data_IF_198309907263
#
_entry.id   IF_198309907263
#
_cell.length_a   1.000
_cell.length_b   1.000
_cell.length_c   1.000
_cell.angle_alpha   90.00
_cell.angle_beta   90.00
_cell.angle_gamma   90.00
#
_symmetry.space_group_name_H-M   'P 1'
#
loop_
_entity.id
_entity.type
_entity.pdbx_description
1 polymer ?
#
# COMPACT_ATOMS: atom_id res chain seq x y z
N UNK A 1 -15.40 -34.36 -64.53
CA UNK A 1 -15.40 -33.96 -63.60
C UNK A 1 -16.38 -34.55 -62.18
N UNK A 2 -16.10 -34.75 -61.51
CA UNK A 2 -16.99 -35.82 -60.24
C UNK A 2 -16.80 -34.75 -59.20
N UNK A 3 -17.75 -34.23 -59.13
CA UNK A 3 -17.68 -33.36 -57.49
C UNK A 3 -18.11 -34.54 -56.56
N UNK A 4 -16.95 -34.45 -55.39
CA UNK A 4 -17.19 -35.65 -54.32
C UNK A 4 -18.48 -34.47 -53.26
N UNK A 5 -19.16 -35.44 -52.69
CA UNK A 5 -20.26 -35.03 -51.60
C UNK A 5 -19.31 -35.33 -50.42
N UNK A 6 -18.67 -33.89 -49.97
CA UNK A 6 -18.62 -34.39 -48.55
C UNK A 6 -19.67 -34.55 -47.27
N UNK A 7 -20.05 -35.95 -46.63
CA UNK A 7 -20.65 -36.28 -45.61
C UNK A 7 -20.46 -35.41 -44.61
N UNK A 8 -20.58 -34.71 -44.34
CA UNK A 8 -20.81 -34.01 -42.48
C UNK A 8 -21.48 -35.10 -41.71
N UNK A 9 -20.22 -36.12 -40.83
CA UNK A 9 -21.13 -37.13 -39.85
C UNK A 9 -21.23 -36.14 -38.75
N UNK A 10 -22.56 -36.26 -38.22
CA UNK A 10 -23.04 -35.66 -37.27
C UNK A 10 -22.92 -36.22 -36.16
N UNK A 11 -22.34 -35.50 -35.23
CA UNK A 11 -21.51 -36.40 -33.92
C UNK A 11 -23.11 -36.47 -33.01
N UNK A 12 -23.71 -37.54 -33.09
CA UNK A 12 -24.57 -38.06 -32.33
C UNK A 12 -24.20 -37.82 -30.42
N UNK A 13 -24.45 -37.01 -30.10
CA UNK A 13 -24.72 -36.83 -28.29
C UNK A 13 -25.33 -37.49 -27.72
N UNK A 14 -24.80 -38.40 -27.25
CA UNK A 14 -25.71 -39.76 -25.94
C UNK A 14 -26.09 -38.85 -25.20
N UNK A 15 -27.63 -38.88 -24.72
CA UNK A 15 -27.69 -38.08 -23.62
C UNK A 15 -27.30 -38.66 -22.09
N UNK A 16 -26.85 -37.99 -21.31
CA UNK A 16 -26.04 -37.89 -20.48
C UNK A 16 -26.61 -38.56 -19.40
N UNK A 17 -26.16 -39.99 -18.33
CA UNK A 17 -26.86 -40.41 -17.46
C UNK A 17 -26.56 -39.39 -16.33
N UNK A 18 -27.76 -40.05 -15.30
CA UNK A 18 -28.15 -39.07 -14.43
C UNK A 18 -27.03 -38.73 -13.65
N UNK A 19 -25.96 -39.84 -13.08
CA UNK A 19 -25.00 -39.02 -12.68
C UNK A 19 -24.04 -38.42 -13.35
N UNK A 20 -23.74 -38.42 -14.69
CA UNK A 20 -23.29 -37.61 -15.34
C UNK A 20 -23.91 -35.74 -15.44
N UNK A 21 -25.16 -36.01 -15.24
CA UNK A 21 -26.36 -34.25 -15.26
C UNK A 21 -25.66 -34.00 -13.68
N UNK A 22 -25.53 -34.57 -12.69
CA UNK A 22 -25.79 -33.95 -11.14
C UNK A 22 -23.99 -33.40 -11.39
N UNK A 23 -23.05 -34.27 -11.66
CA UNK A 23 -21.68 -34.34 -11.41
C UNK A 23 -21.96 -32.65 -12.52
N UNK A 24 -22.23 -32.53 -13.58
CA UNK A 24 -22.16 -31.08 -14.07
C UNK A 24 -22.66 -30.21 -13.31
N UNK A 25 -24.01 -29.93 -12.93
CA UNK A 25 -24.62 -28.90 -11.87
C UNK A 25 -23.49 -28.99 -11.08
N UNK A 26 -23.13 -29.64 -10.17
CA UNK A 26 -22.05 -29.65 -9.29
C UNK A 26 -21.44 -28.68 -9.52
N UNK A 27 -20.26 -29.29 -10.85
CA UNK A 27 -18.78 -28.41 -11.42
C UNK A 27 -19.76 -27.13 -11.46
N UNK A 28 -20.96 -26.84 -11.98
CA UNK A 28 -21.59 -25.46 -12.69
C UNK A 28 -21.71 -24.15 -11.37
N UNK A 29 -21.92 -25.57 -10.19
CA UNK A 29 -22.21 -24.61 -9.06
C UNK A 29 -20.83 -23.65 -8.52
N UNK A 30 -20.17 -24.86 -7.82
CA UNK A 30 -18.48 -24.82 -7.77
C UNK A 30 -18.00 -23.56 -8.42
N UNK A 31 -18.13 -23.08 -9.60
CA UNK A 31 -17.42 -22.19 -10.72
C UNK A 31 -18.34 -20.86 -10.51
N UNK A 32 -19.40 -20.85 -10.65
CA UNK A 32 -20.28 -19.33 -9.64
C UNK A 32 -19.66 -19.52 -8.46
N UNK A 33 -19.40 -20.20 -7.50
CA UNK A 33 -19.23 -20.05 -6.10
C UNK A 33 -17.86 -19.26 -6.40
N UNK A 34 -16.84 -19.85 -6.96
CA UNK A 34 -15.68 -19.18 -6.99
C UNK A 34 -15.17 -18.02 -7.43
N UNK A 35 -16.45 -17.36 -8.93
CA UNK A 35 -16.60 -16.43 -9.30
C UNK A 35 -16.92 -15.08 -7.99
N UNK A 36 -18.04 -15.37 -7.16
CA UNK A 36 -18.78 -14.92 -6.42
C UNK A 36 -17.66 -14.29 -5.08
N UNK A 37 -16.68 -15.30 -5.03
CA UNK A 37 -15.94 -14.82 -4.11
C UNK A 37 -14.70 -14.34 -4.69
N UNK A 38 -14.40 -14.46 -5.71
CA UNK A 38 -13.33 -13.70 -6.43
C UNK A 38 -14.40 -12.25 -6.74
N UNK A 39 -15.38 -11.95 -6.87
CA UNK A 39 -15.80 -10.11 -6.96
C UNK A 39 -16.42 -10.39 -5.78
N UNK A 40 -16.14 -10.88 -4.78
CA UNK A 40 -16.13 -10.31 -3.19
C UNK A 40 -14.78 -9.59 -3.04
N UNK A 41 -13.74 -10.30 -3.04
CA UNK A 41 -12.48 -10.35 -2.43
C UNK A 41 -12.14 -8.92 -3.12
N UNK A 42 -12.01 -8.68 -4.56
CA UNK A 42 -12.15 -7.88 -5.59
C UNK A 42 -12.61 -6.29 -4.84
N UNK A 43 -14.05 -6.64 -4.26
CA UNK A 43 -14.70 -5.42 -3.76
C UNK A 43 -14.61 -4.76 -2.51
N UNK A 44 -13.53 -5.99 -1.90
CA UNK A 44 -13.10 -5.29 -0.53
C UNK A 44 -11.89 -5.00 -0.78
N UNK A 45 -10.94 -5.58 -1.55
CA UNK A 45 -10.00 -4.82 -1.97
C UNK A 45 -9.98 -3.14 -2.71
N UNK A 46 -10.87 -3.03 -3.26
CA UNK A 46 -11.52 -1.74 -3.39
C UNK A 46 -11.78 -0.74 -2.50
N UNK A 47 -12.78 -1.11 -1.61
CA UNK A 47 -13.13 -0.32 -0.34
C UNK A 47 -12.15 -0.68 0.31
N UNK A 48 -10.94 -0.82 0.77
CA UNK A 48 -10.24 -0.83 1.03
C UNK A 48 -8.95 0.52 0.26
N UNK A 49 -8.85 0.34 -0.70
CA UNK A 49 -8.12 1.19 -1.36
C UNK A 49 -8.49 3.21 -1.50
N UNK A 50 -10.29 3.18 -1.05
CA UNK A 50 -11.09 3.80 -1.24
C UNK A 50 -10.72 4.85 0.17
N UNK A 51 -10.78 4.11 1.04
CA UNK A 51 -11.06 4.81 2.68
C UNK A 51 -9.18 5.58 2.72
N UNK A 52 -8.61 5.22 2.23
CA UNK A 52 -7.29 5.56 2.50
C UNK A 52 -6.98 7.19 1.50
N UNK A 53 -7.51 8.08 2.04
CA UNK A 53 -7.33 9.27 1.53
C UNK A 53 -6.04 9.79 1.58
N UNK A 54 -4.62 10.10 0.62
CA UNK A 54 -3.65 9.87 0.19
C UNK A 54 -3.19 11.39 1.53
N UNK A 55 -2.97 11.13 2.52
CA UNK A 55 -2.41 12.18 3.21
C UNK A 55 -1.03 13.09 2.50
N UNK A 56 -1.52 14.24 2.29
CA UNK A 56 -0.19 15.33 1.57
C UNK A 56 0.38 15.94 2.76
N UNK A 57 1.62 15.78 2.84
CA UNK A 57 2.72 17.25 3.69
C UNK A 57 3.20 17.67 3.53
N UNK A 58 2.52 19.33 3.19
CA UNK A 58 3.36 19.87 2.10
C UNK A 58 4.76 20.69 3.31
N UNK A 59 6.14 20.32 2.87
CA UNK A 59 7.24 21.31 3.30
C UNK A 59 7.82 22.48 2.52
N UNK A 60 7.14 23.77 2.96
CA UNK A 60 7.31 24.91 2.60
C UNK A 60 8.02 25.52 3.26
N UNK A 61 8.50 25.55 4.64
CA UNK A 61 8.93 25.92 5.28
C UNK A 61 9.89 25.44 6.23
N UNK A 62 11.28 25.63 6.63
CA UNK A 62 12.14 25.29 7.46
C UNK A 62 11.43 24.77 8.74
N UNK A 63 12.09 24.14 9.49
CA UNK A 63 11.44 24.28 10.93
C UNK A 63 10.36 23.56 10.95
N UNK A 64 9.49 22.87 10.01
CA UNK A 64 8.71 22.70 10.03
C UNK A 64 8.31 21.17 10.54
N UNK A 65 7.66 21.08 11.79
CA UNK A 65 7.65 19.45 12.30
C UNK A 65 5.48 18.97 12.24
N UNK A 66 5.35 18.35 11.26
CA UNK A 66 4.11 17.59 10.65
C UNK A 66 4.29 16.30 11.86
N UNK A 67 2.75 16.16 12.50
CA UNK A 67 2.66 15.12 13.34
C UNK A 67 1.81 14.24 12.51
N UNK A 68 1.50 12.46 12.05
CA UNK A 68 0.84 11.92 11.69
C UNK A 68 0.56 10.55 12.46
N UNK A 69 -0.41 10.23 13.11
CA UNK A 69 -1.07 9.09 14.01
C UNK A 69 -1.61 7.95 13.08
N UNK A 70 -1.13 7.13 13.28
CA UNK A 70 -1.60 6.06 12.02
C UNK A 70 -2.52 5.17 13.45
N UNK A 71 -3.68 5.04 13.56
CA UNK A 71 -4.56 4.35 14.09
C UNK A 71 -4.14 2.36 13.81
N UNK A 72 -3.78 1.65 14.45
CA UNK A 72 -3.35 0.10 14.69
C UNK A 72 -4.09 -0.78 15.89
N UNK A 73 -5.19 0.20 16.25
CA UNK A 73 -6.12 -0.29 16.83
C UNK A 73 -7.06 -1.93 16.50
N UNK A 74 -6.89 -2.83 17.52
CA UNK A 74 -7.74 -3.76 16.89
C UNK A 74 -7.18 -4.77 15.70
N UNK A 75 -6.15 -4.55 15.67
CA UNK A 75 -5.16 -5.68 14.46
C UNK A 75 -5.08 -6.87 15.67
N UNK A 76 -5.13 -7.87 14.13
CA UNK A 76 -5.30 -9.29 14.92
C UNK A 76 -3.50 -9.73 14.79
N UNK A 77 -2.77 -10.75 15.50
CA UNK A 77 -1.38 -11.49 15.08
C UNK A 77 -1.63 -11.75 13.51
N UNK A 78 -0.51 -11.00 12.61
CA UNK A 78 -0.48 -11.39 11.35
C UNK A 78 -1.62 -10.30 10.46
N UNK A 79 -2.03 -9.18 11.14
CA UNK A 79 -2.78 -9.09 10.42
C UNK A 79 -1.78 -7.52 9.74
N UNK A 80 -1.61 -7.02 8.16
CA UNK A 80 -1.43 -6.66 7.83
C UNK A 80 -1.97 -5.21 7.35
N UNK A 81 -1.41 -4.27 7.43
CA UNK A 81 -1.72 -2.40 7.35
C UNK A 81 -0.60 -1.90 6.38
N UNK A 82 -1.67 -1.54 5.54
CA UNK A 82 -0.49 -0.17 4.97
C UNK A 82 -1.15 1.38 5.03
N UNK A 83 -0.41 1.94 5.47
CA UNK A 83 -0.35 3.55 5.30
C UNK A 83 0.59 4.37 4.72
N UNK A 84 -0.35 5.04 3.77
CA UNK A 84 0.13 5.93 2.45
C UNK A 84 -0.01 7.44 2.89
N UNK A 85 1.51 7.80 2.55
CA UNK A 85 1.29 9.66 2.65
C UNK A 85 2.30 10.41 1.73
N UNK A 86 2.16 11.01 1.38
CA UNK A 86 2.87 11.88 0.22
C UNK A 86 3.72 13.22 0.95
N UNK A 87 5.01 13.62 0.61
CA UNK A 87 5.99 14.41 1.40
C UNK A 87 6.04 15.69 -0.24
N UNK A 88 5.75 16.58 0.14
CA UNK A 88 5.66 17.79 -1.36
C UNK A 88 6.37 18.89 -0.44
N UNK A 89 7.27 19.64 -2.17
CA UNK A 89 8.46 20.95 -1.59
C UNK A 89 7.17 22.18 -2.11
N UNK A 90 5.86 21.99 -1.95
CA UNK A 90 5.06 23.32 -2.64
C UNK A 90 3.52 22.68 -1.82
N UNK A 91 2.82 24.06 -1.22
CA UNK A 91 1.74 23.96 -1.28
C UNK A 91 0.76 24.70 -2.08
N UNK A 92 -0.09 24.34 -2.68
CA UNK A 92 -0.88 24.29 -4.24
C UNK A 92 -0.12 25.13 -5.46
N UNK A 93 0.32 26.74 -5.78
CA UNK A 93 0.75 26.89 -6.72
C UNK A 93 2.47 27.31 -6.18
N UNK A 94 2.56 27.50 -5.42
CA UNK A 94 4.07 28.05 -4.23
C UNK A 94 5.07 26.72 -4.04
N UNK A 95 6.23 26.60 -4.60
CA UNK A 95 6.70 25.99 -4.28
C UNK A 95 8.21 26.21 -2.72
N UNK A 96 9.12 25.73 -2.58
CA UNK A 96 9.79 26.08 -1.88
C UNK A 96 10.99 26.56 -2.44
N UNK A 97 11.30 27.71 -2.13
CA UNK A 97 12.61 28.20 -2.73
C UNK A 97 13.88 27.56 -2.32
N UNK A 98 14.46 27.19 -1.43
CA UNK A 98 15.86 26.46 -0.87
C UNK A 98 15.44 24.60 -1.06
N UNK A 99 16.49 24.53 -1.56
CA UNK A 99 16.76 23.19 -1.12
C UNK A 99 16.60 22.92 0.87
N UNK A 100 15.28 21.83 0.89
CA UNK A 100 15.04 21.62 2.25
C UNK A 100 15.44 19.71 2.33
N UNK A 101 16.08 19.84 3.63
CA UNK A 101 16.13 18.24 4.29
C UNK A 101 14.83 18.30 4.96
N UNK A 102 14.87 16.88 5.08
CA UNK A 102 13.93 16.37 5.93
C UNK A 102 14.21 14.97 6.98
N UNK A 103 13.73 14.84 7.72
CA UNK A 103 13.67 13.55 8.68
C UNK A 103 12.12 13.00 8.68
N UNK A 104 12.04 11.73 8.53
CA UNK A 104 10.79 10.62 9.09
C UNK A 104 11.13 10.03 10.28
N UNK A 105 10.71 10.38 11.11
CA UNK A 105 10.87 9.19 12.68
C UNK A 105 9.84 8.50 12.89
N UNK A 106 9.87 7.33 12.79
CA UNK A 106 8.35 6.79 13.14
C UNK A 106 8.72 5.96 14.50
N UNK A 107 7.88 6.53 15.58
CA UNK A 107 7.30 6.38 17.34
C UNK A 107 6.50 5.05 17.50
N UNK A 108 7.80 4.30 17.64
CA UNK A 108 6.91 2.92 17.34
C UNK A 108 7.29 2.39 18.99
N UNK A 109 6.10 2.91 19.56
CA UNK A 109 6.39 2.54 21.39
C UNK A 109 6.73 1.15 22.05
N UNK A 110 6.38 0.60 21.22
CA UNK A 110 5.84 -0.60 22.08
C UNK A 110 6.07 -1.77 20.20
N UNK A 111 7.02 -2.74 20.86
CA UNK A 111 7.31 -4.31 20.05
C UNK A 111 6.10 -5.15 19.98
N UNK A 112 4.87 -4.35 19.46
CA UNK A 112 3.67 -5.20 18.88
C UNK A 112 3.85 -5.32 17.44
N UNK A 113 4.55 -4.67 16.53
CA UNK A 113 4.46 -4.86 15.37
C UNK A 113 5.72 -4.56 14.73
N UNK A 114 5.68 -4.87 13.42
CA UNK A 114 7.58 -5.09 12.49
C UNK A 114 6.78 -4.20 11.54
N UNK A 115 7.20 -2.91 11.43
CA UNK A 115 7.80 -1.96 10.41
C UNK A 115 8.35 -2.31 9.42
N UNK A 116 8.00 -1.92 8.39
CA UNK A 116 8.19 -1.75 6.86
C UNK A 116 7.97 -0.26 6.00
N UNK A 117 8.88 0.47 5.24
CA UNK A 117 8.70 1.99 4.91
C UNK A 117 9.36 1.67 3.32
N UNK A 118 8.67 2.12 2.58
CA UNK A 118 8.98 2.13 1.08
C UNK A 118 8.82 3.64 0.23
N UNK A 119 9.96 4.27 -0.49
CA UNK A 119 9.65 5.18 -1.15
C UNK A 119 8.84 4.33 -2.59
N UNK A 120 7.67 5.16 -2.87
CA UNK A 120 7.37 4.40 -4.52
C UNK A 120 8.55 4.38 -5.34
N UNK A 121 8.47 3.23 -6.05
CA UNK A 121 9.81 2.76 -7.24
C UNK A 121 11.23 2.62 -6.41
N UNK A 122 11.28 2.15 -5.29
CA UNK A 122 11.58 1.24 -4.80
C UNK A 122 11.38 0.36 -3.70
N UNK A 123 11.91 -1.07 -4.25
CA UNK A 123 11.79 -2.00 -3.34
C UNK A 123 12.44 -2.59 -1.85
N UNK A 124 13.40 -1.41 -1.64
CA UNK A 124 13.80 -0.98 -0.86
C UNK A 124 13.44 -0.97 -0.05
N UNK A 125 13.81 -2.02 1.89
CA UNK A 125 13.12 -1.43 2.86
C UNK A 125 13.95 -0.68 3.44
N UNK A 126 13.46 0.58 4.03
CA UNK A 126 14.12 1.69 4.20
C UNK A 126 14.31 1.92 5.91
N UNK A 127 13.48 0.85 6.24
CA UNK A 127 13.78 0.92 7.56
C UNK A 127 14.72 -0.39 8.31
N UNK A 128 14.87 -1.05 7.22
CA UNK A 128 16.03 -2.39 6.97
C UNK A 128 17.33 -1.90 8.10
N UNK A 129 17.82 -2.35 8.69
CA UNK A 129 19.17 -2.53 9.94
C UNK A 129 18.76 -0.97 10.46
N UNK A 130 17.47 -0.26 10.94
CA UNK A 130 17.31 0.87 11.71
C UNK A 130 16.77 0.40 12.60
N UNK A 131 17.78 0.34 14.37
CA UNK A 131 16.90 0.11 15.31
C UNK A 131 16.01 1.40 16.04
N UNK A 132 15.88 2.61 15.36
CA UNK A 132 15.57 3.86 15.64
C UNK A 132 14.76 4.09 15.08
N UNK A 133 14.18 3.52 13.92
CA UNK A 133 13.14 3.77 12.79
C UNK A 133 13.25 5.34 12.60
N UNK A 134 14.77 6.18 12.01
CA UNK A 134 14.33 7.23 12.28
C UNK A 134 15.51 6.81 10.23
N UNK A 135 14.69 8.05 9.57
CA UNK A 135 15.33 8.23 8.50
C UNK A 135 15.88 9.86 8.21
N UNK A 136 17.10 10.12 8.03
CA UNK A 136 17.39 11.69 7.74
C UNK A 136 18.00 12.00 6.38
N UNK A 137 18.28 13.22 6.33
CA UNK A 137 19.14 13.27 5.22
C UNK A 137 18.33 13.30 3.62
N UNK A 138 16.91 13.36 4.04
CA UNK A 138 16.18 13.07 2.97
C UNK A 138 15.66 14.51 2.41
N UNK A 139 16.31 14.70 1.09
CA UNK A 139 16.29 16.04 -0.08
C UNK A 139 14.85 16.15 -0.53
N UNK A 140 14.10 17.52 -0.53
CA UNK A 140 13.68 17.90 -1.41
C UNK A 140 13.90 19.02 -2.25
N UNK A 141 13.99 18.70 -3.75
CA UNK A 141 14.83 19.92 -4.96
C UNK A 141 13.86 21.35 -4.91
N UNK A 142 14.93 22.26 -4.61
CA UNK A 142 14.38 23.80 -4.88
C UNK A 142 13.90 23.71 -6.28
N UNK A 143 12.97 25.25 -6.76
CA UNK A 143 11.85 25.76 -7.53
C UNK A 143 11.66 24.67 -8.40
N UNK A 144 11.40 23.20 -7.79
CA UNK A 144 11.12 22.26 -8.91
C UNK A 144 9.68 21.01 -8.06
N UNK A 145 8.33 21.20 -8.42
CA UNK A 145 7.60 20.37 -7.86
C UNK A 145 8.21 19.14 -7.71
N UNK A 146 8.60 18.65 -6.56
CA UNK A 146 8.84 17.57 -5.84
C UNK A 146 7.74 16.64 -5.39
N UNK A 147 7.57 15.62 -5.23
CA UNK A 147 6.26 14.60 -4.25
C UNK A 147 7.07 13.07 -4.24
N UNK A 148 7.64 13.34 -2.61
CA UNK A 148 7.91 12.11 -2.28
C UNK A 148 6.94 10.78 -1.50
N UNK A 149 6.80 9.90 -2.38
CA UNK A 149 5.40 8.75 -1.90
C UNK A 149 6.15 8.37 -1.15
N UNK A 150 5.25 7.75 0.24
CA UNK A 150 5.58 7.00 1.02
C UNK A 150 4.50 5.45 1.48
N UNK A 151 5.26 4.69 1.51
CA UNK A 151 3.91 3.48 2.00
C UNK A 151 4.81 2.36 3.22
N UNK A 152 4.47 2.69 4.61
CA UNK A 152 4.49 2.15 5.82
C UNK A 152 3.25 0.89 5.39
N UNK A 153 3.97 0.05 5.53
CA UNK A 153 3.50 -1.75 6.27
C UNK A 153 3.63 -1.87 7.45
N UNK A 154 2.40 -2.00 8.19
CA UNK A 154 2.66 -2.78 9.54
C UNK A 154 2.05 -4.04 9.39
N UNK A 155 2.81 -5.05 9.86
CA UNK A 155 2.51 -5.66 10.43
C UNK A 155 2.68 -6.08 12.21
N UNK A 156 1.09 -7.06 12.32
CA UNK A 156 1.07 -6.89 13.79
C UNK A 156 1.78 -8.35 14.53
N UNK A 157 2.57 -8.61 15.25
CA UNK A 157 3.02 -9.55 15.67
C UNK A 157 2.03 -10.18 17.05
N UNK A 158 1.39 -9.84 17.71
CA UNK A 158 0.66 -10.18 18.87
C UNK A 158 -0.94 -9.20 18.60
N UNK A 159 -1.87 -9.76 18.98
CA UNK A 159 -3.55 -9.41 18.77
C UNK A 159 -3.37 -7.83 19.70
N UNK A 160 -3.25 -7.16 18.89
CA UNK A 160 -3.27 -5.34 19.55
C UNK A 160 -4.81 -5.02 19.95
N UNK A 161 -4.82 -4.27 21.19
CA UNK A 161 -6.13 -3.69 22.10
C UNK A 161 -6.64 -2.81 20.98
N UNK A 162 -7.58 -1.54 22.00
CA UNK A 162 -8.45 -0.52 21.51
C UNK A 162 -7.28 0.53 21.89
N UNK A 163 -7.10 1.73 21.43
CA UNK A 163 -6.68 2.89 21.47
C UNK A 163 -4.63 2.61 21.39
N UNK A 164 -4.18 2.47 20.38
CA UNK A 164 -2.82 2.21 19.76
C UNK A 164 -2.67 3.06 18.72
N UNK A 165 -1.87 3.88 18.81
CA UNK A 165 -1.09 4.47 17.47
C UNK A 165 0.22 4.43 17.15
N UNK A 166 0.73 4.57 15.87
CA UNK A 166 2.14 4.80 15.67
C UNK A 166 2.32 5.87 14.89
N UNK A 167 2.96 7.22 15.36
CA UNK A 167 3.66 8.10 15.82
C UNK A 167 4.08 8.82 14.35
N UNK A 168 3.92 9.39 13.61
CA UNK A 168 4.87 9.15 12.45
C UNK A 168 5.42 10.73 12.34
N UNK A 169 6.40 11.46 12.89
CA UNK A 169 7.25 13.05 12.72
C UNK A 169 7.61 12.93 11.57
N UNK A 170 7.58 14.21 11.03
CA UNK A 170 8.42 14.53 9.48
C UNK A 170 8.89 15.99 9.83
N UNK A 171 9.87 16.01 10.28
CA UNK A 171 10.51 17.19 10.34
C UNK A 171 11.58 17.60 9.37
N UNK A 172 11.09 18.78 9.55
CA UNK A 172 12.14 19.77 7.80
C UNK A 172 13.01 20.67 8.45
N UNK A 173 14.38 20.69 8.04
CA UNK A 173 15.31 20.68 8.40
C UNK A 173 16.22 21.78 7.31
N UNK A 174 17.08 22.60 7.55
CA UNK A 174 17.80 23.49 6.48
C UNK A 174 19.07 23.02 6.25
N UNK A 175 19.60 22.53 5.01
CA UNK A 175 20.51 21.89 4.61
C UNK A 175 21.95 22.36 5.49
N UNK A 176 22.08 23.72 5.13
CA UNK A 176 23.06 24.27 5.79
C UNK A 176 23.82 23.85 7.45
N UNK A 177 22.67 23.40 8.18
CA UNK A 177 22.55 22.86 9.62
C UNK A 177 22.99 21.77 9.56
N UNK A 178 22.75 20.56 8.70
CA UNK A 178 23.35 19.42 8.56
C UNK A 178 24.51 19.53 8.32
N UNK A 179 25.00 20.08 7.24
CA UNK A 179 26.87 20.25 6.94
C UNK A 179 27.44 20.86 8.30
N UNK A 180 27.06 21.49 9.19
CA UNK A 180 27.86 21.48 10.37
C UNK A 180 28.22 20.72 11.14
N UNK A 181 26.96 19.91 11.61
CA UNK A 181 27.10 18.63 12.52
C UNK A 181 27.60 17.37 11.74
N UNK A 182 28.55 17.20 10.96
CA UNK A 182 29.65 16.23 9.93
C UNK A 182 30.65 16.41 10.59
#
# INVERSE_FOLDING_TARGET
MKKAKETKKATKILPKTTSEKVLTIIFILLVILVIILTFVAINKKKEYKEKQADIVIPITEVGTNNVLNVDISNLKENDLKDYKFKITNYRDKKTNNSVTSYSIIIDNNKNDVVLKLYKTGSENDLLKDKNDYKLTNLTLKQKKKQMDNYTLIIKAIKNIKTDKNITIKIISENWQQVANNI
#
